data_IF_140862223182
#
_entry.id   IF_140862223182
#
_cell.length_a   1.000
_cell.length_b   1.000
_cell.length_c   1.000
_cell.angle_alpha   90.00
_cell.angle_beta   90.00
_cell.angle_gamma   90.00
#
_symmetry.space_group_name_H-M   'P 1'
#
loop_
_entity.id
_entity.type
_entity.pdbx_description
1 polymer ?
#
# COMPACT_ATOMS: atom_id res chain seq x y z
N UNK A 1 -6.69 -64.34 1.21
CA UNK A 1 -7.02 -63.94 2.67
C UNK A 1 -5.41 -63.20 3.57
N UNK A 2 -6.09 -62.16 4.13
CA UNK A 2 -5.12 -61.44 4.66
C UNK A 2 -4.61 -61.79 5.80
N UNK A 3 -2.88 -61.23 6.18
CA UNK A 3 -2.62 -60.71 7.84
C UNK A 3 -1.40 -59.92 7.37
N UNK A 4 -1.52 -58.71 7.51
CA UNK A 4 -1.14 -58.14 8.53
C UNK A 4 -0.06 -58.49 9.89
N UNK A 5 1.05 -57.28 9.65
CA UNK A 5 2.32 -57.24 10.50
C UNK A 5 2.77 -55.57 10.40
N UNK A 6 1.79 -54.52 10.96
CA UNK A 6 1.80 -54.42 12.21
C UNK A 6 3.34 -53.09 12.26
N UNK A 7 3.34 -51.89 12.65
CA UNK A 7 4.15 -51.00 13.12
C UNK A 7 4.77 -50.63 14.61
N UNK A 8 5.99 -50.97 14.24
CA UNK A 8 6.38 -50.74 15.49
C UNK A 8 7.37 -49.05 15.59
N UNK A 9 6.88 -48.31 16.29
CA UNK A 9 7.40 -46.54 16.39
C UNK A 9 8.58 -47.12 17.67
N UNK A 10 9.72 -46.58 17.41
CA UNK A 10 10.68 -47.15 18.27
C UNK A 10 12.21 -46.45 18.30
N UNK A 11 12.56 -45.03 18.39
CA UNK A 11 14.06 -45.08 18.86
C UNK A 11 13.87 -43.51 18.78
N UNK A 12 13.89 -42.80 19.94
CA UNK A 12 14.15 -41.57 20.52
C UNK A 12 15.67 -41.39 19.88
N UNK A 13 16.00 -40.18 19.26
CA UNK A 13 17.65 -40.03 19.34
C UNK A 13 18.32 -38.85 19.84
N UNK A 14 18.57 -38.77 20.97
CA UNK A 14 19.68 -38.08 21.74
C UNK A 14 19.93 -36.60 21.18
N UNK A 15 19.53 -35.79 22.64
CA UNK A 15 20.16 -34.36 22.74
C UNK A 15 21.60 -34.27 22.77
N UNK A 16 21.99 -32.58 22.53
CA UNK A 16 23.16 -32.46 23.13
C UNK A 16 23.83 -32.87 21.58
N UNK A 17 25.30 -31.80 20.68
CA UNK A 17 25.56 -30.37 21.30
C UNK A 17 25.45 -29.95 20.07
N UNK A 18 26.21 -28.17 20.64
CA UNK A 18 26.42 -27.49 19.72
C UNK A 18 25.30 -26.19 19.54
N UNK A 19 25.51 -25.21 19.87
CA UNK A 19 25.66 -23.93 20.30
C UNK A 19 26.30 -23.34 18.92
N UNK A 20 25.94 -23.64 17.84
CA UNK A 20 26.22 -22.69 16.47
C UNK A 20 25.65 -21.78 16.54
N UNK A 21 26.14 -20.69 16.96
CA UNK A 21 26.28 -19.10 16.67
C UNK A 21 26.10 -18.67 15.45
N UNK A 22 24.66 -18.88 14.79
CA UNK A 22 24.62 -18.30 13.51
C UNK A 22 25.35 -16.34 13.32
N UNK A 23 25.96 -17.34 13.40
CA UNK A 23 26.45 -15.58 12.08
C UNK A 23 25.94 -16.30 10.97
N UNK A 24 24.87 -15.52 10.58
CA UNK A 24 23.96 -14.97 9.32
C UNK A 24 24.80 -14.21 8.85
N UNK A 25 25.68 -15.12 7.79
CA UNK A 25 26.37 -14.42 6.43
C UNK A 25 25.41 -12.86 6.34
N UNK A 26 25.48 -12.19 6.79
CA UNK A 26 25.04 -10.54 6.58
C UNK A 26 25.58 -10.18 4.97
N UNK A 27 24.47 -10.95 4.06
CA UNK A 27 24.87 -9.89 2.63
C UNK A 27 24.21 -8.84 2.83
N UNK A 28 25.20 -7.51 2.67
CA UNK A 28 24.81 -6.31 2.59
C UNK A 28 23.53 -6.17 2.27
N UNK A 29 22.83 -5.49 2.61
CA UNK A 29 21.75 -5.08 2.56
C UNK A 29 22.24 -3.85 1.33
N UNK A 30 21.00 -4.41 0.19
CA UNK A 30 21.48 -3.31 -0.96
C UNK A 30 21.36 -1.84 -0.65
N UNK A 31 21.99 -1.17 -0.90
CA UNK A 31 22.20 0.30 -0.60
C UNK A 31 21.09 0.89 -0.87
N UNK A 32 19.87 1.27 -0.01
CA UNK A 32 18.81 2.20 -0.21
C UNK A 32 18.69 3.20 0.58
N UNK A 33 18.25 4.74 -0.53
CA UNK A 33 18.29 5.97 -0.31
C UNK A 33 17.55 6.81 0.70
N UNK A 34 16.57 5.78 1.11
CA UNK A 34 15.61 6.08 2.05
C UNK A 34 15.88 4.41 2.85
N UNK A 35 15.54 4.87 4.65
CA UNK A 35 15.44 3.40 4.93
C UNK A 35 13.98 2.87 5.76
N UNK A 36 13.42 2.41 5.22
CA UNK A 36 11.94 2.13 5.78
C UNK A 36 11.73 1.95 7.44
N UNK A 37 12.81 1.42 8.17
CA UNK A 37 12.73 0.72 9.36
C UNK A 37 12.84 1.86 10.83
N UNK A 38 12.89 2.95 9.97
CA UNK A 38 13.18 4.56 11.11
C UNK A 38 12.73 5.40 10.50
N UNK A 39 11.38 5.19 9.92
CA UNK A 39 10.46 6.25 9.31
C UNK A 39 9.12 6.18 10.15
N UNK A 40 8.94 7.24 11.10
CA UNK A 40 7.65 7.82 11.54
C UNK A 40 6.86 8.82 10.77
N UNK A 41 5.65 8.08 10.48
CA UNK A 41 4.59 9.46 9.67
C UNK A 41 3.95 9.78 10.73
N UNK A 42 3.48 11.05 10.60
CA UNK A 42 2.04 11.59 10.90
C UNK A 42 1.17 11.11 10.45
N UNK A 43 0.05 10.86 11.42
CA UNK A 43 -1.19 10.00 10.84
C UNK A 43 -2.01 11.10 9.93
N UNK A 44 -1.84 11.85 9.97
CA UNK A 44 -2.43 13.03 9.45
C UNK A 44 -1.87 12.67 8.02
N UNK A 45 -0.91 12.28 7.47
CA UNK A 45 -0.61 12.28 6.04
C UNK A 45 -0.67 10.55 5.56
N UNK A 46 -1.16 9.80 6.41
CA UNK A 46 -1.57 8.55 5.90
C UNK A 46 -2.24 7.83 4.18
N UNK A 47 -3.43 9.33 4.24
CA UNK A 47 -4.08 8.86 2.78
C UNK A 47 -4.55 10.36 2.18
N UNK A 48 -3.51 9.84 0.66
CA UNK A 48 -3.47 10.60 0.15
C UNK A 48 -4.64 10.43 -1.37
N UNK A 49 -5.91 9.89 -0.62
CA UNK A 49 -7.02 9.75 -1.57
C UNK A 49 -7.72 11.12 -1.66
N UNK A 50 -8.29 11.13 -2.35
CA UNK A 50 -8.90 12.32 -2.49
C UNK A 50 -10.84 12.20 -1.48
N UNK A 51 -10.78 11.19 -1.10
CA UNK A 51 -11.80 10.42 -0.12
C UNK A 51 -11.61 11.44 1.29
N UNK A 52 -9.65 11.02 1.56
CA UNK A 52 -9.46 11.61 2.68
C UNK A 52 -9.09 13.15 2.59
N UNK A 53 -9.42 14.17 1.98
CA UNK A 53 -9.30 15.57 1.80
C UNK A 53 -10.31 15.96 2.47
N UNK A 54 -10.66 17.00 3.63
CA UNK A 54 -11.45 17.61 4.46
C UNK A 54 -12.42 18.83 3.72
N UNK A 55 -13.53 18.57 4.01
CA UNK A 55 -14.05 19.80 3.36
C UNK A 55 -15.04 19.35 1.83
N UNK A 56 -14.93 18.43 1.13
CA UNK A 56 -15.35 17.45 0.35
C UNK A 56 -16.99 18.42 0.20
N UNK A 57 -16.86 19.38 -0.51
CA UNK A 57 -18.27 19.86 -1.02
C UNK A 57 -18.71 19.50 -2.91
N UNK A 58 -19.52 19.04 -3.10
CA UNK A 58 -19.92 19.05 -4.43
C UNK A 58 -19.28 20.13 -5.58
N UNK A 59 -17.91 20.37 -5.26
CA UNK A 59 -17.15 20.77 -6.19
C UNK A 59 -16.04 20.30 -7.42
N UNK A 60 -15.17 20.86 -8.16
CA UNK A 60 -14.82 20.59 -9.41
C UNK A 60 -13.63 19.15 -9.30
N UNK A 61 -13.48 18.84 -7.82
CA UNK A 61 -12.52 18.57 -7.52
C UNK A 61 -13.16 16.54 -7.72
N UNK A 62 -14.49 16.66 -6.91
CA UNK A 62 -14.67 15.78 -6.42
C UNK A 62 -16.05 15.13 -7.39
N UNK A 63 -16.27 15.66 -8.92
CA UNK A 63 -17.33 15.58 -9.77
C UNK A 63 -16.13 15.18 -11.03
N UNK A 64 -15.24 15.36 -10.83
CA UNK A 64 -13.61 14.61 -11.80
C UNK A 64 -13.63 13.43 -11.36
N UNK A 65 -13.00 13.12 -10.23
CA UNK A 65 -12.74 12.01 -9.30
C UNK A 65 -13.90 10.74 -9.92
N UNK A 66 -15.23 11.10 -9.55
CA UNK A 66 -16.75 10.20 -9.47
C UNK A 66 -16.42 10.16 -11.28
N UNK A 67 -16.43 10.66 -12.44
CA UNK A 67 -16.30 10.72 -13.75
C UNK A 67 -15.16 9.75 -13.58
N UNK A 68 -13.87 9.98 -13.58
CA UNK A 68 -12.62 9.02 -13.97
C UNK A 68 -11.79 7.72 -13.37
N UNK A 69 -12.67 7.73 -11.78
CA UNK A 69 -12.13 7.13 -10.98
C UNK A 69 -11.88 5.20 -11.29
N UNK A 70 -13.04 4.84 -12.04
CA UNK A 70 -13.02 3.75 -12.92
C UNK A 70 -12.05 3.67 -13.85
N UNK A 71 -11.28 4.33 -14.30
CA UNK A 71 -10.46 4.31 -15.86
C UNK A 71 -9.16 4.51 -15.44
N UNK A 72 -8.42 3.65 -15.87
CA UNK A 72 -6.84 3.67 -15.60
C UNK A 72 -6.05 3.23 -16.76
N UNK A 73 -4.61 3.80 -16.74
CA UNK A 73 -3.48 3.54 -17.99
C UNK A 73 -4.02 3.94 -19.42
N UNK A 74 -4.31 3.44 -20.60
CA UNK A 74 -4.13 4.25 -21.64
C UNK A 74 -5.68 4.75 -22.06
N UNK A 75 -6.49 4.11 -21.16
CA UNK A 75 -8.26 4.32 -21.49
C UNK A 75 -8.27 5.63 -20.69
N UNK A 76 -7.59 6.17 -19.88
CA UNK A 76 -7.69 7.23 -18.95
C UNK A 76 -7.52 8.11 -19.91
N UNK A 77 -6.37 8.19 -20.61
CA UNK A 77 -6.06 9.00 -20.89
C UNK A 77 -7.15 10.15 -22.37
N UNK A 78 -7.81 8.54 -23.01
CA UNK A 78 -8.59 8.97 -24.18
C UNK A 78 -10.04 9.38 -22.69
N UNK A 79 -10.68 8.93 -22.20
CA UNK A 79 -11.02 9.48 -21.33
C UNK A 79 -11.37 10.84 -20.42
N UNK A 80 -10.62 11.20 -20.24
CA UNK A 80 -10.32 12.26 -19.57
C UNK A 80 -10.43 13.44 -21.07
N UNK A 81 -9.78 12.83 -21.95
CA UNK A 81 -10.17 13.82 -23.53
C UNK A 81 -10.93 14.04 -23.59
N UNK A 82 -12.23 13.16 -23.79
CA UNK A 82 -13.57 13.31 -24.58
C UNK A 82 -14.47 13.98 -23.26
N UNK A 83 -13.56 13.58 -21.94
CA UNK A 83 -14.50 14.59 -20.89
C UNK A 83 -13.97 16.04 -21.10
N UNK A 84 -12.95 16.52 -21.34
CA UNK A 84 -12.47 17.59 -21.17
C UNK A 84 -13.08 18.05 -22.69
N UNK A 85 -13.15 17.33 -23.63
CA UNK A 85 -13.21 18.02 -25.26
C UNK A 85 -15.09 18.60 -25.24
N UNK A 86 -16.22 17.70 -24.16
CA UNK A 86 -17.51 17.32 -24.37
C UNK A 86 -18.20 18.21 -23.57
N UNK A 87 -18.87 17.45 -22.82
CA UNK A 87 -19.60 17.26 -21.77
C UNK A 87 -19.31 17.88 -20.07
N UNK A 88 -18.15 18.01 -19.74
CA UNK A 88 -17.59 18.35 -18.29
C UNK A 88 -17.84 19.25 -17.98
N UNK A 89 -18.77 19.76 -17.48
CA UNK A 89 -19.44 21.19 -16.69
C UNK A 89 -18.61 21.41 -15.10
N UNK A 90 -18.50 20.20 -14.60
CA UNK A 90 -17.57 20.15 -13.23
C UNK A 90 -18.95 20.62 -12.26
N UNK A 91 -18.39 21.43 -10.87
CA UNK A 91 -18.88 22.00 -9.89
C UNK A 91 -18.07 23.30 -9.75
N UNK A 92 -18.53 23.35 -8.68
CA UNK A 92 -17.90 25.33 -8.26
C UNK A 92 -16.03 24.41 -7.85
N UNK A 93 -15.03 25.60 -8.52
CA UNK A 93 -13.94 25.72 -8.02
C UNK A 93 -14.02 25.89 -6.46
N UNK A 94 -13.04 24.83 -5.78
CA UNK A 94 -12.50 25.04 -4.41
C UNK A 94 -11.26 25.73 -4.40
N UNK A 95 -11.21 26.91 -3.26
CA UNK A 95 -10.74 27.74 -3.36
C UNK A 95 -10.25 28.13 -1.97
N UNK A 96 -10.45 26.89 -1.20
CA UNK A 96 -9.81 26.75 0.27
C UNK A 96 -8.26 26.06 -0.13
N UNK A 97 -7.83 26.37 1.50
CA UNK A 97 -6.55 26.29 1.81
C UNK A 97 -6.08 25.00 2.79
N UNK A 98 -5.74 23.92 2.38
CA UNK A 98 -5.58 22.62 2.66
C UNK A 98 -4.35 22.29 3.11
N UNK A 99 -3.28 23.14 3.72
CA UNK A 99 -2.17 23.16 4.01
C UNK A 99 -2.42 22.82 5.66
N UNK A 100 -1.31 21.51 5.99
CA UNK A 100 -1.14 21.53 7.55
C UNK A 100 -0.07 21.92 8.01
N UNK A 101 0.04 22.71 9.02
CA UNK A 101 0.62 23.13 9.89
C UNK A 101 1.89 21.81 10.77
N UNK A 102 2.74 21.76 10.40
CA UNK A 102 3.96 21.22 11.38
C UNK A 102 4.76 21.34 12.96
N UNK A 103 4.62 20.79 13.52
CA UNK A 103 4.73 21.28 14.83
C UNK A 103 6.78 21.10 15.06
N UNK A 104 7.20 21.11 13.94
CA UNK A 104 8.30 21.04 13.72
C UNK A 104 9.09 19.12 14.43
#
# INVERSE_FOLDING_TARGET
MGNTEQYDNSGNRSFDSDKKKKQQNRRSDPYRRVRDDNVSVDGRLLDNSLKAKKGQYENWGKKAALDLQYTKGKSFRHEKTKKKRGSYRGGQIDLGVNSIKFDD
#
